data_IF_725810332292
#
_entry.id   IF_725810332292
#
_cell.length_a   1.000
_cell.length_b   1.000
_cell.length_c   1.000
_cell.angle_alpha   90.00
_cell.angle_beta   90.00
_cell.angle_gamma   90.00
#
_symmetry.space_group_name_H-M   'P 1'
#
loop_
_entity.id
_entity.type
_entity.pdbx_description
1 polymer ?
#
# COMPACT_ATOMS: atom_id res chain seq x y z
N UNK A 1 -11.36 -34.68 -14.80
CA UNK A 1 -10.91 -34.82 -16.39
C UNK A 1 -11.77 -32.91 -16.14
N UNK A 2 -11.92 -32.34 -15.13
CA UNK A 2 -11.88 -30.84 -15.10
C UNK A 2 -11.03 -29.36 -14.44
N UNK A 3 -10.19 -30.27 -14.53
CA UNK A 3 -9.31 -28.68 -13.58
C UNK A 3 -8.21 -28.42 -14.58
N UNK A 4 -8.09 -28.48 -16.29
CA UNK A 4 -7.06 -28.28 -16.81
C UNK A 4 -7.56 -27.29 -17.65
N UNK A 5 -8.97 -26.56 -17.40
CA UNK A 5 -9.24 -25.78 -18.53
C UNK A 5 -9.20 -24.39 -18.23
N UNK A 6 -9.11 -24.11 -16.96
CA UNK A 6 -8.98 -22.74 -16.07
C UNK A 6 -7.83 -22.25 -16.39
N UNK A 7 -6.41 -22.93 -15.69
CA UNK A 7 -4.97 -22.79 -15.55
C UNK A 7 -4.64 -22.55 -17.29
N UNK A 8 -5.37 -23.02 -18.27
CA UNK A 8 -4.86 -22.69 -19.87
C UNK A 8 -5.30 -21.28 -20.27
N UNK A 9 -6.51 -21.34 -19.80
CA UNK A 9 -6.71 -19.91 -20.17
C UNK A 9 -6.58 -18.50 -19.33
N UNK A 10 -6.07 -18.94 -18.13
CA UNK A 10 -5.27 -18.18 -17.45
C UNK A 10 -3.55 -17.30 -18.50
N UNK A 11 -3.40 -18.71 -18.75
CA UNK A 11 -2.23 -18.76 -19.25
C UNK A 11 -1.94 -17.77 -21.03
N UNK A 12 -3.21 -18.24 -21.25
CA UNK A 12 -3.74 -17.55 -22.68
C UNK A 12 -3.62 -16.30 -22.53
N UNK A 13 -4.61 -15.41 -21.69
CA UNK A 13 -4.95 -14.38 -21.12
C UNK A 13 -3.34 -13.47 -20.77
N UNK A 14 -2.74 -13.95 -20.37
CA UNK A 14 -1.35 -13.53 -20.22
C UNK A 14 -0.21 -13.24 -20.92
N UNK A 15 -0.30 -14.23 -22.07
CA UNK A 15 0.15 -14.23 -23.17
C UNK A 15 -0.58 -13.37 -24.62
N UNK A 16 -1.82 -12.87 -24.38
CA UNK A 16 -2.14 -11.97 -25.13
C UNK A 16 -1.74 -10.62 -24.36
N UNK A 17 -1.69 -10.46 -23.21
CA UNK A 17 -1.09 -9.19 -22.59
C UNK A 17 0.00 -8.85 -23.05
N UNK A 18 0.93 -9.56 -22.46
CA UNK A 18 2.47 -9.90 -22.97
C UNK A 18 2.42 -9.71 -24.60
N UNK A 19 1.90 -10.11 -25.35
CA UNK A 19 2.45 -10.11 -26.98
C UNK A 19 1.37 -8.97 -27.37
N UNK A 20 0.39 -8.24 -26.81
CA UNK A 20 0.11 -7.15 -26.90
C UNK A 20 0.46 -5.71 -26.27
N UNK A 21 1.54 -6.10 -25.81
CA UNK A 21 2.25 -5.14 -25.03
C UNK A 21 3.86 -5.55 -25.43
N UNK A 22 4.19 -6.08 -26.66
CA UNK A 22 5.26 -6.29 -27.05
C UNK A 22 5.14 -5.58 -28.62
N UNK A 23 3.79 -5.85 -29.33
CA UNK A 23 3.78 -5.28 -30.34
C UNK A 23 3.92 -3.92 -30.81
N UNK A 24 3.93 -3.11 -29.61
CA UNK A 24 3.77 -1.85 -29.78
C UNK A 24 5.68 -1.15 -30.19
N UNK A 25 6.14 -1.91 -29.27
CA UNK A 25 7.93 -1.40 -30.13
C UNK A 25 8.05 -2.81 -31.15
N UNK A 26 8.60 -2.55 -32.46
CA UNK A 26 9.21 -2.38 -33.64
C UNK A 26 10.43 -3.22 -32.87
N UNK A 27 10.28 -4.54 -32.33
CA UNK A 27 11.67 -5.31 -31.41
C UNK A 27 11.03 -6.93 -32.40
N UNK A 28 11.97 -7.17 -33.22
CA UNK A 28 12.58 -8.65 -33.50
C UNK A 28 11.92 -9.73 -32.00
N UNK A 29 11.13 -10.37 -31.95
CA UNK A 29 10.96 -11.16 -30.69
C UNK A 29 11.63 -12.23 -30.54
N UNK A 30 13.32 -11.68 -30.05
CA UNK A 30 13.99 -12.66 -29.47
C UNK A 30 14.04 -13.59 -28.05
N UNK A 31 13.14 -14.11 -27.66
CA UNK A 31 12.83 -14.61 -26.87
C UNK A 31 14.08 -14.91 -25.87
N UNK A 32 14.48 -14.35 -24.87
CA UNK A 32 15.56 -14.33 -24.30
C UNK A 32 15.54 -15.67 -23.53
N UNK A 33 16.44 -16.33 -23.54
CA UNK A 33 15.67 -17.93 -22.47
C UNK A 33 17.42 -18.53 -22.39
N UNK A 34 16.87 -18.60 -21.15
CA UNK A 34 17.94 -19.42 -20.06
C UNK A 34 17.18 -20.89 -19.52
N UNK A 35 17.89 -20.95 -18.52
CA UNK A 35 17.60 -22.49 -17.56
C UNK A 35 17.73 -22.32 -16.25
N UNK A 36 16.71 -23.00 -15.50
CA UNK A 36 17.15 -23.42 -14.14
C UNK A 36 18.32 -24.35 -14.04
N UNK A 37 19.15 -23.19 -13.26
CA UNK A 37 20.37 -24.67 -12.89
C UNK A 37 20.37 -24.74 -11.01
N UNK A 38 19.29 -24.25 -10.60
CA UNK A 38 19.35 -24.54 -9.17
C UNK A 38 17.73 -23.67 -8.45
N UNK A 39 17.37 -24.52 -7.00
CA UNK A 39 15.91 -24.18 -6.28
C UNK A 39 16.61 -24.35 -5.47
N UNK A 40 16.53 -23.69 -4.37
CA UNK A 40 16.63 -23.65 -2.88
C UNK A 40 14.78 -23.76 -1.85
N UNK A 41 13.73 -23.56 -2.86
CA UNK A 41 12.69 -23.53 -2.56
C UNK A 41 12.03 -22.21 -2.31
N UNK A 42 12.91 -21.37 -2.50
CA UNK A 42 12.53 -20.05 -2.24
C UNK A 42 13.07 -19.26 -3.52
N UNK A 43 13.67 -19.27 -4.16
CA UNK A 43 15.23 -18.66 -4.96
C UNK A 43 15.33 -19.61 -6.22
N UNK A 44 15.29 -19.66 -7.27
CA UNK A 44 15.54 -19.86 -8.43
C UNK A 44 16.48 -19.32 -9.38
N UNK A 45 17.73 -20.25 -9.48
CA UNK A 45 18.85 -19.70 -9.98
C UNK A 45 18.94 -19.93 -11.28
N UNK A 46 18.73 -18.97 -12.42
CA UNK A 46 18.29 -19.85 -14.00
C UNK A 46 20.58 -19.21 -14.60
N UNK A 47 20.23 -20.15 -15.80
CA UNK A 47 21.66 -19.44 -16.66
C UNK A 47 21.19 -17.81 -16.66
N UNK A 48 22.95 -17.37 -17.64
CA UNK A 48 22.42 -16.14 -17.95
C UNK A 48 21.47 -15.57 -18.57
N UNK A 49 20.70 -14.09 -18.23
CA UNK A 49 19.60 -13.55 -19.20
C UNK A 49 20.00 -11.96 -19.34
N UNK A 50 19.90 -11.53 -20.61
CA UNK A 50 20.00 -9.94 -20.93
C UNK A 50 18.82 -9.27 -20.13
N UNK A 51 18.83 -9.13 -18.79
CA UNK A 51 18.30 -8.32 -18.11
C UNK A 51 18.67 -7.60 -16.87
N UNK A 52 17.61 -6.92 -16.30
CA UNK A 52 18.00 -5.90 -14.85
C UNK A 52 17.15 -6.36 -14.10
N UNK A 53 17.41 -5.89 -12.82
CA UNK A 53 16.90 -6.34 -11.58
C UNK A 53 15.53 -5.80 -11.28
N UNK A 54 14.14 -6.55 -11.28
CA UNK A 54 13.04 -6.07 -11.79
C UNK A 54 12.64 -6.43 -12.67
N UNK A 55 13.46 -7.66 -13.68
CA UNK A 55 12.69 -8.36 -14.87
C UNK A 55 11.90 -9.19 -14.65
N UNK A 56 10.54 -9.51 -15.21
CA UNK A 56 9.88 -9.96 -15.21
C UNK A 56 10.21 -11.26 -16.06
N UNK A 57 10.33 -12.63 -15.41
CA UNK A 57 10.15 -13.46 -16.45
C UNK A 57 9.17 -14.70 -16.14
N UNK A 58 8.92 -15.99 -17.13
CA UNK A 58 8.10 -17.14 -16.62
C UNK A 58 9.47 -17.76 -16.98
N UNK A 59 8.71 -18.80 -16.23
CA UNK A 59 9.56 -20.39 -15.63
C UNK A 59 8.61 -21.52 -16.31
N UNK A 60 8.90 -22.43 -17.40
CA UNK A 60 7.76 -23.49 -17.39
C UNK A 60 8.83 -24.78 -17.70
N UNK A 61 8.14 -25.58 -16.68
CA UNK A 61 8.49 -27.06 -16.96
C UNK A 61 8.05 -27.54 -17.60
N UNK A 62 8.77 -29.49 -17.93
CA UNK A 62 8.41 -30.11 -18.78
C UNK A 62 6.98 -30.53 -19.79
N UNK A 63 5.69 -30.19 -18.81
CA UNK A 63 4.74 -30.13 -18.74
C UNK A 63 4.32 -29.13 -19.35
N UNK A 64 4.49 -27.96 -19.79
CA UNK A 64 4.33 -26.59 -20.29
C UNK A 64 3.61 -25.40 -19.53
N UNK A 65 3.40 -26.31 -17.92
CA UNK A 65 2.48 -25.39 -16.95
C UNK A 65 3.90 -23.90 -17.04
N UNK A 66 3.16 -23.25 -16.81
CA UNK A 66 4.82 -22.33 -16.19
C UNK A 66 3.89 -20.69 -14.82
N UNK A 67 5.07 -20.34 -13.81
CA UNK A 67 4.82 -19.36 -13.42
C UNK A 67 5.80 -18.13 -13.68
N UNK A 68 4.65 -16.93 -13.37
CA UNK A 68 5.73 -15.59 -13.23
C UNK A 68 6.85 -15.68 -12.02
N UNK A 69 7.77 -15.29 -12.34
CA UNK A 69 8.99 -14.38 -11.36
C UNK A 69 9.66 -13.54 -11.86
N UNK A 70 10.39 -12.41 -10.79
CA UNK A 70 11.06 -11.66 -10.96
C UNK A 70 12.33 -11.72 -10.44
N UNK A 71 13.58 -10.81 -11.72
CA UNK A 71 14.61 -11.20 -11.42
C UNK A 71 15.24 -10.37 -10.07
N UNK A 72 15.80 -10.90 -8.87
CA UNK A 72 16.00 -10.35 -7.97
C UNK A 72 17.44 -9.89 -7.67
N UNK A 73 18.34 -11.04 -8.25
CA UNK A 73 19.90 -10.74 -8.09
C UNK A 73 20.52 -11.07 -9.68
N UNK A 74 21.54 -10.56 -9.67
CA UNK A 74 22.24 -10.52 -11.09
C UNK A 74 23.19 -11.18 -10.44
N UNK A 75 24.12 -12.07 -11.10
CA UNK A 75 25.32 -12.73 -10.80
C UNK A 75 26.24 -12.78 -12.14
N UNK A 76 27.47 -13.31 -12.07
CA UNK A 76 28.30 -12.75 -13.44
C UNK A 76 27.79 -14.20 -14.44
N UNK A 77 27.55 -14.80 -14.65
CA UNK A 77 27.16 -16.12 -15.00
C UNK A 77 25.78 -16.97 -15.01
N UNK A 78 24.74 -16.30 -13.29
CA UNK A 78 23.22 -16.65 -13.64
C UNK A 78 22.49 -15.34 -12.90
N UNK A 79 21.49 -15.88 -12.69
CA UNK A 79 20.75 -14.72 -12.45
C UNK A 79 19.57 -15.41 -11.33
N UNK A 80 19.23 -14.68 -10.15
CA UNK A 80 18.16 -15.80 -8.94
C UNK A 80 17.20 -14.25 -9.45
N UNK A 81 16.12 -15.63 -8.74
CA UNK A 81 15.06 -15.10 -9.38
C UNK A 81 13.69 -15.56 -8.59
N UNK A 82 12.81 -14.67 -7.93
CA UNK A 82 11.64 -15.16 -6.87
C UNK A 82 10.30 -15.45 -7.83
N UNK A 83 10.01 -16.86 -7.88
CA UNK A 83 9.00 -17.03 -8.40
C UNK A 83 7.51 -15.95 -7.41
N UNK A 84 6.16 -15.85 -8.42
CA UNK A 84 5.16 -15.14 -7.90
C UNK A 84 4.57 -16.62 -7.19
N UNK A 85 4.35 -17.55 -7.64
CA UNK A 85 3.53 -18.63 -6.58
C UNK A 85 4.29 -19.55 -6.03
N UNK A 86 4.42 -19.99 -4.99
CA UNK A 86 5.36 -20.82 -4.23
C UNK A 86 4.68 -22.54 -4.38
N UNK A 87 3.99 -22.85 -4.75
CA UNK A 87 3.01 -24.02 -5.13
C UNK A 87 4.05 -25.04 -6.38
N UNK A 88 4.43 -24.12 -7.49
CA UNK A 88 4.69 -24.34 -8.72
C UNK A 88 6.08 -25.33 -8.53
N UNK A 89 5.76 -26.50 -9.38
CA UNK A 89 6.95 -27.71 -8.80
C UNK A 89 7.95 -26.78 -9.94
N UNK A 90 9.25 -26.62 -9.50
CA UNK A 90 10.40 -26.04 -10.41
C UNK A 90 11.30 -27.34 -10.19
N UNK A 91 11.83 -27.76 -11.78
CA UNK A 91 13.02 -28.81 -11.76
C UNK A 91 14.23 -27.98 -12.08
N UNK A 92 15.21 -28.45 -12.00
CA UNK A 92 16.64 -28.06 -12.58
C UNK A 92 16.59 -28.40 -14.56
N UNK A 93 17.00 -27.73 -15.13
CA UNK A 93 16.83 -27.75 -16.88
C UNK A 93 15.61 -27.11 -17.22
N UNK A 94 14.29 -26.54 -16.33
CA UNK A 94 12.99 -26.07 -16.48
C UNK A 94 13.36 -24.75 -17.15
N UNK A 95 12.43 -24.22 -18.55
CA UNK A 95 13.23 -23.54 -19.25
C UNK A 95 12.73 -21.83 -18.57
N UNK A 96 13.39 -21.08 -18.46
CA UNK A 96 13.10 -19.45 -18.27
C UNK A 96 13.15 -18.77 -19.34
N UNK A 97 11.99 -17.54 -19.20
CA UNK A 97 12.49 -16.97 -20.45
C UNK A 97 12.02 -15.47 -19.72
N UNK A 98 12.43 -14.63 -20.83
CA UNK A 98 12.32 -13.02 -20.34
C UNK A 98 10.91 -12.39 -20.92
N UNK A 99 10.39 -12.49 -20.00
CA UNK A 99 8.56 -11.25 -20.73
C UNK A 99 9.20 -10.42 -20.76
N UNK A 100 9.42 -9.25 -19.95
CA UNK A 100 9.66 -7.90 -19.51
C UNK A 100 11.00 -7.26 -19.09
N UNK A 101 11.95 -6.52 -19.03
CA UNK A 101 13.14 -6.09 -18.66
C UNK A 101 12.76 -5.15 -17.96
N UNK A 102 11.74 -4.32 -18.01
CA UNK A 102 11.54 -3.17 -16.90
C UNK A 102 9.74 -3.55 -16.86
N UNK A 103 9.58 -3.54 -15.41
CA UNK A 103 8.02 -3.44 -14.67
C UNK A 103 7.04 -2.32 -15.01
N UNK A 104 6.32 -2.15 -16.04
CA UNK A 104 5.11 -1.22 -16.39
C UNK A 104 3.68 -1.31 -15.67
N UNK A 105 3.54 -0.73 -15.52
CA UNK A 105 1.99 -0.59 -14.58
C UNK A 105 0.89 -0.24 -15.57
N UNK A 106 0.08 -0.64 -16.37
CA UNK A 106 -0.72 -0.24 -17.42
C UNK A 106 -1.89 0.82 -16.09
N UNK A 107 -1.95 2.29 -16.62
CA UNK A 107 -2.53 3.23 -15.97
C UNK A 107 -3.92 3.94 -17.00
N UNK A 108 -5.45 4.61 -16.39
CA UNK A 108 -5.90 5.11 -17.17
C UNK A 108 -7.35 4.84 -16.27
N UNK A 109 -8.17 5.66 -16.55
CA UNK A 109 -9.98 5.66 -16.54
C UNK A 109 -10.62 4.69 -15.92
N UNK A 110 -9.89 3.34 -16.83
CA UNK A 110 -10.67 2.36 -17.39
C UNK A 110 -10.50 1.47 -16.15
N UNK A 111 -9.66 1.50 -15.25
CA UNK A 111 -9.31 1.21 -13.89
C UNK A 111 -10.16 1.48 -12.63
N UNK A 112 -10.96 2.67 -12.66
CA UNK A 112 -12.07 3.13 -11.97
C UNK A 112 -13.19 2.04 -12.18
N UNK A 113 -13.52 2.51 -10.36
CA UNK A 113 -14.76 0.95 -10.37
C UNK A 113 -13.97 -0.84 -10.29
N UNK A 114 -12.47 -1.05 -10.44
CA UNK A 114 -12.21 -2.28 -10.69
C UNK A 114 -11.55 -2.63 -9.63
N UNK A 115 -11.38 -3.69 -9.45
CA UNK A 115 -10.60 -4.55 -8.64
C UNK A 115 -9.48 -5.08 -9.25
N UNK A 116 -7.57 -5.39 -9.36
CA UNK A 116 -6.75 -5.95 -9.74
C UNK A 116 -5.99 -6.69 -9.06
N UNK A 117 -5.19 -7.47 -9.17
CA UNK A 117 -4.30 -8.09 -8.18
C UNK A 117 -2.42 -7.43 -8.50
N UNK A 118 -1.75 -7.68 -7.52
CA UNK A 118 -0.40 -7.11 -7.90
C UNK A 118 0.24 -7.14 -8.69
N UNK A 119 0.15 -7.96 -9.99
CA UNK A 119 0.50 -8.29 -11.47
C UNK A 119 -0.21 -7.23 -12.34
N UNK A 120 -1.74 -6.53 -12.02
CA UNK A 120 -2.77 -6.03 -12.86
C UNK A 120 -3.91 -6.64 -13.48
N UNK A 121 -3.75 -7.95 -12.99
CA UNK A 121 -4.88 -8.90 -13.75
C UNK A 121 -6.39 -8.61 -13.01
N UNK A 122 -7.09 -8.42 -13.58
CA UNK A 122 -8.48 -8.33 -13.27
C UNK A 122 -9.14 -9.54 -11.99
N UNK A 123 -9.95 -8.87 -10.64
CA UNK A 123 -10.31 -10.24 -10.04
C UNK A 123 -11.46 -10.05 -9.66
N UNK A 124 -12.26 -8.56 -10.24
CA UNK A 124 -13.73 -8.57 -10.36
C UNK A 124 -14.73 -9.06 -11.37
N UNK A 125 -13.82 -10.13 -12.09
CA UNK A 125 -14.76 -11.29 -13.32
C UNK A 125 -15.80 -10.55 -14.53
N UNK A 126 -15.44 -8.39 -14.14
CA UNK A 126 -15.40 -7.53 -14.97
C UNK A 126 -14.93 -7.62 -16.80
N UNK A 127 -14.32 -8.33 -16.80
CA UNK A 127 -13.19 -9.15 -17.88
C UNK A 127 -12.34 -8.21 -18.07
N UNK A 128 -11.32 -8.25 -19.17
CA UNK A 128 -10.14 -7.60 -19.37
C UNK A 128 -9.86 -6.18 -19.18
N UNK A 129 -9.49 -5.74 -18.97
CA UNK A 129 -9.12 -3.85 -18.34
C UNK A 129 -7.88 -3.71 -19.98
N UNK A 130 -8.37 -2.90 -20.39
CA UNK A 130 -7.37 -2.35 -21.80
C UNK A 130 -6.49 -0.59 -21.77
N UNK A 131 -5.70 -0.47 -20.93
CA UNK A 131 -5.41 0.96 -20.86
C UNK A 131 -4.32 1.32 -22.12
N UNK A 132 -4.49 2.21 -22.29
CA UNK A 132 -3.10 2.75 -23.34
C UNK A 132 -1.94 3.55 -22.58
N UNK A 133 -1.89 3.67 -21.52
CA UNK A 133 -0.96 4.53 -20.98
C UNK A 133 -0.16 3.58 -19.96
N UNK A 134 1.02 3.35 -19.79
CA UNK A 134 1.91 2.38 -19.02
C UNK A 134 2.91 3.97 -18.33
N UNK A 135 3.17 3.34 -16.95
CA UNK A 135 3.93 3.57 -16.14
C UNK A 135 5.05 3.02 -15.82
N UNK A 136 6.27 3.61 -14.87
CA UNK A 136 7.06 2.28 -14.37
C UNK A 136 6.74 1.91 -13.19
N UNK A 137 6.91 1.07 -12.81
CA UNK A 137 6.18 0.42 -11.35
C UNK A 137 7.19 0.87 -9.94
N UNK A 138 8.14 1.34 -10.54
CA UNK A 138 9.18 1.76 -9.59
C UNK A 138 9.03 3.73 -9.28
N UNK A 139 7.98 3.85 -10.52
CA UNK A 139 8.10 5.18 -10.11
C UNK A 139 8.86 6.44 -11.05
N UNK A 140 9.36 7.52 -10.43
CA UNK A 140 9.95 8.85 -10.59
C UNK A 140 9.83 9.55 -9.66
N UNK A 141 11.56 9.75 -9.14
CA UNK A 141 11.36 11.02 -7.76
C UNK A 141 10.96 11.94 -8.14
N UNK A 142 10.19 12.73 -7.62
CA UNK A 142 9.75 14.25 -7.67
C UNK A 142 10.68 15.06 -7.31
N UNK A 143 11.08 15.72 -8.03
CA UNK A 143 11.95 17.02 -7.70
C UNK A 143 11.57 17.29 -6.37
N UNK A 144 12.39 18.02 -5.44
CA UNK A 144 12.05 18.52 -3.94
C UNK A 144 11.29 19.68 -4.35
N UNK A 145 11.67 20.43 -5.51
CA UNK A 145 11.55 21.66 -5.74
C UNK A 145 10.00 21.78 -6.99
N UNK A 146 9.83 20.94 -7.40
CA UNK A 146 8.48 20.50 -7.82
C UNK A 146 7.57 20.29 -7.01
N UNK A 147 7.65 20.42 -5.63
CA UNK A 147 6.29 20.37 -4.71
C UNK A 147 5.90 21.46 -4.15
N UNK A 148 4.52 21.62 -4.20
CA UNK A 148 3.82 22.71 -3.81
C UNK A 148 3.68 22.88 -2.32
N UNK A 149 3.81 23.92 -1.36
CA UNK A 149 3.05 23.84 -0.06
C UNK A 149 1.28 22.84 -0.13
N UNK A 150 1.24 22.42 0.86
CA UNK A 150 0.02 21.90 1.55
C UNK A 150 -0.48 23.45 2.11
N UNK A 151 -2.20 23.64 1.58
CA UNK A 151 -2.53 24.73 1.80
C UNK A 151 -4.16 24.47 1.84
N UNK A 152 -4.29 23.58 1.11
CA UNK A 152 -5.91 23.18 0.68
C UNK A 152 -6.35 22.06 2.09
N UNK A 153 -7.16 22.03 2.52
CA UNK A 153 -8.30 21.17 3.17
C UNK A 153 -8.99 19.82 2.59
N UNK A 154 -8.43 18.48 2.92
CA UNK A 154 -9.01 17.33 2.23
C UNK A 154 -10.06 16.95 3.32
N UNK A 155 -11.50 17.13 3.16
CA UNK A 155 -12.37 16.37 3.72
C UNK A 155 -12.90 15.23 3.60
N UNK A 156 -12.13 13.93 4.79
CA UNK A 156 -12.53 12.76 4.77
C UNK A 156 -13.88 12.36 5.41
N UNK A 157 -14.39 12.96 5.43
CA UNK A 157 -15.93 12.43 5.98
C UNK A 157 -16.43 11.97 7.40
N UNK A 158 -15.18 12.24 8.39
CA UNK A 158 -15.34 12.03 9.33
C UNK A 158 -14.74 13.29 10.74
N UNK A 159 -15.87 13.22 11.14
CA UNK A 159 -16.00 14.38 12.23
C UNK A 159 -14.59 14.66 12.87
N UNK A 160 -14.33 13.69 13.64
CA UNK A 160 -13.34 13.75 14.81
C UNK A 160 -11.75 14.00 14.11
N UNK A 161 -11.76 13.77 12.92
CA UNK A 161 -10.38 13.65 12.33
C UNK A 161 -10.19 15.26 10.94
N UNK A 162 -11.89 15.74 10.67
CA UNK A 162 -11.91 16.99 10.54
C UNK A 162 -11.49 18.18 11.67
N UNK A 163 -12.34 17.74 12.26
CA UNK A 163 -12.14 19.16 13.41
C UNK A 163 -11.00 19.27 14.52
N UNK A 164 -10.40 17.62 14.70
CA UNK A 164 -9.06 17.78 15.76
C UNK A 164 -8.10 17.45 15.01
N UNK A 165 -7.74 17.01 13.72
CA UNK A 165 -6.82 16.20 12.88
C UNK A 165 -6.78 16.63 11.71
N UNK A 166 -7.49 17.74 11.31
CA UNK A 166 -7.53 18.04 9.79
C UNK A 166 -6.29 17.52 8.78
N UNK A 167 -6.74 17.34 7.67
CA UNK A 167 -6.10 16.81 6.72
C UNK A 167 -5.83 17.78 5.69
N UNK A 168 -4.32 18.12 4.89
CA UNK A 168 -4.28 18.51 3.66
C UNK A 168 -3.92 17.97 2.59
N UNK A 169 -4.73 18.21 1.51
CA UNK A 169 -4.11 18.16 0.02
C UNK A 169 -3.11 18.00 -0.22
N UNK A 170 -2.56 16.35 -0.29
CA UNK A 170 -1.16 16.11 -0.45
C UNK A 170 -0.29 15.53 0.81
N UNK A 171 -1.04 15.56 2.01
CA UNK A 171 -0.53 15.14 3.46
C UNK A 171 -0.18 14.00 3.07
N UNK A 172 0.54 13.17 4.11
CA UNK A 172 1.14 11.77 3.72
C UNK A 172 0.77 11.39 5.83
N UNK A 173 -0.06 10.51 6.25
CA UNK A 173 -0.25 10.15 7.27
C UNK A 173 -0.31 8.80 7.80
N UNK A 174 0.03 8.61 9.13
CA UNK A 174 -0.44 7.26 9.22
C UNK A 174 -1.16 6.90 10.63
N UNK A 175 -1.90 5.43 10.10
CA UNK A 175 -2.84 5.09 11.19
C UNK A 175 -2.20 3.89 11.74
N UNK A 176 -2.28 4.16 12.72
CA UNK A 176 -1.44 3.51 14.22
C UNK A 176 -2.25 2.82 14.60
N UNK A 177 -2.50 0.79 14.62
CA UNK A 177 -3.95 0.65 14.80
C UNK A 177 -3.36 -0.91 15.86
N UNK A 178 -3.96 -1.59 16.78
CA UNK A 178 -3.98 -2.90 17.08
C UNK A 178 -4.85 -3.61 16.42
N UNK A 179 -5.51 -4.78 16.74
CA UNK A 179 -6.12 -5.54 16.03
C UNK A 179 -7.65 -5.33 17.01
N UNK A 180 -8.37 -5.34 15.86
CA UNK A 180 -9.59 -5.25 16.08
C UNK A 180 -10.54 -4.12 16.76
N UNK A 181 -9.75 -3.16 16.41
CA UNK A 181 -9.72 -1.71 16.87
C UNK A 181 -11.04 -0.55 16.27
N UNK A 182 -11.64 -1.35 14.90
CA UNK A 182 -12.12 -0.99 13.92
C UNK A 182 -11.52 -0.05 12.69
N UNK A 183 -10.38 -0.90 12.35
CA UNK A 183 -9.52 0.25 11.60
C UNK A 183 -10.16 -0.02 10.15
N UNK A 184 -10.54 -1.17 9.37
CA UNK A 184 -11.12 -1.17 8.36
C UNK A 184 -12.42 -0.88 8.02
N UNK A 185 -13.29 -0.54 8.86
CA UNK A 185 -14.78 0.27 9.04
C UNK A 185 -14.20 1.76 8.95
N UNK A 186 -13.16 2.12 9.53
CA UNK A 186 -12.63 3.89 9.62
C UNK A 186 -12.66 3.75 8.02
N UNK A 187 -11.20 3.00 7.87
CA UNK A 187 -10.95 3.34 5.82
C UNK A 187 -12.01 3.23 5.26
N UNK A 188 -13.00 2.10 5.22
CA UNK A 188 -13.88 2.06 4.26
C UNK A 188 -15.20 3.51 4.43
N UNK A 189 -15.16 3.92 5.74
CA UNK A 189 -15.92 5.00 5.69
C UNK A 189 -15.34 6.22 5.04
N UNK A 190 -14.03 6.76 5.29
CA UNK A 190 -13.02 7.90 4.88
C UNK A 190 -13.17 7.33 3.31
N UNK A 191 -13.07 6.39 2.67
CA UNK A 191 -12.99 5.88 1.04
C UNK A 191 -14.25 6.25 0.65
N UNK A 192 -15.38 6.36 1.33
CA UNK A 192 -16.50 6.72 0.98
C UNK A 192 -16.93 8.14 1.16
N UNK A 193 -16.58 8.34 2.01
CA UNK A 193 -17.01 9.97 2.99
C UNK A 193 -15.66 11.03 2.15
N UNK A 194 -14.87 10.85 1.37
CA UNK A 194 -13.94 11.49 0.85
C UNK A 194 -14.39 12.77 -0.30
N UNK A 195 -13.96 14.30 -0.29
CA UNK A 195 -13.90 14.97 -1.17
C UNK A 195 -12.89 14.27 -2.23
N UNK A 196 -12.14 13.82 -2.07
CA UNK A 196 -10.99 13.44 -3.37
C UNK A 196 -11.62 12.85 -4.60
N UNK A 197 -10.94 13.17 -5.76
CA UNK A 197 -11.40 13.31 -6.56
C UNK A 197 -11.58 11.41 -7.15
N UNK A 198 -10.28 11.12 -7.28
CA UNK A 198 -9.67 9.50 -7.05
C UNK A 198 -9.56 8.79 -5.79
N UNK A 199 -9.91 8.06 -5.67
CA UNK A 199 -9.61 6.90 -4.08
C UNK A 199 -9.06 5.43 -4.93
N UNK A 200 -7.24 5.54 -4.41
CA UNK A 200 -6.77 4.04 -4.81
C UNK A 200 -6.28 3.52 -3.40
N UNK A 201 -6.81 2.43 -3.58
CA UNK A 201 -7.09 1.66 -2.23
C UNK A 201 -5.41 0.40 -2.72
N UNK A 202 -4.98 0.19 -1.82
CA UNK A 202 -3.73 -0.77 -1.89
C UNK A 202 -4.14 -1.22 -0.63
N UNK A 203 -4.53 -2.68 -0.69
CA UNK A 203 -5.22 -4.28 0.09
C UNK A 203 -3.44 -5.09 0.01
N UNK A 204 -3.00 -4.72 1.02
CA UNK A 204 -1.77 -5.90 0.80
C UNK A 204 -1.51 -6.70 1.79
N UNK A 205 -1.42 -7.80 1.66
CA UNK A 205 -1.49 -8.65 2.76
C UNK A 205 -2.23 -8.84 3.97
N UNK A 206 -3.61 -8.79 3.79
CA UNK A 206 -4.79 -9.09 4.45
C UNK A 206 -5.41 -10.20 4.33
N UNK A 207 -6.31 -10.62 4.99
CA UNK A 207 -7.35 -11.81 4.54
C UNK A 207 -7.98 -11.87 3.70
N UNK A 208 -8.08 -12.99 2.89
CA UNK A 208 -9.20 -13.19 1.67
C UNK A 208 -10.35 -12.64 1.94
N UNK A 209 -10.87 -13.29 3.11
CA UNK A 209 -12.12 -13.14 3.55
C UNK A 209 -12.52 -11.23 4.06
N UNK A 210 -11.53 -10.04 4.64
CA UNK A 210 -11.55 -9.32 4.66
C UNK A 210 -11.03 -8.43 3.64
N UNK A 211 -10.28 -8.52 2.62
CA UNK A 211 -10.63 -8.19 1.19
C UNK A 211 -11.69 -7.94 0.47
N UNK A 212 -12.26 -9.22 0.40
CA UNK A 212 -13.33 -9.55 -0.15
C UNK A 212 -14.61 -8.26 0.39
N UNK A 213 -14.62 -8.53 1.94
CA UNK A 213 -15.89 -7.77 2.25
C UNK A 213 -15.81 -5.97 2.20
N UNK A 214 -14.30 -5.71 2.12
CA UNK A 214 -14.19 -4.29 2.22
C UNK A 214 -14.47 -3.61 0.80
N UNK A 215 -13.96 -5.08 0.04
CA UNK A 215 -13.92 -4.65 -1.70
C UNK A 215 -15.26 -4.03 -1.77
N UNK A 216 -16.50 -5.35 -1.53
CA UNK A 216 -17.60 -4.98 -1.37
C UNK A 216 -18.44 -3.76 -0.78
N UNK A 217 -18.00 -3.69 0.22
CA UNK A 217 -18.21 -2.40 1.02
C UNK A 217 -18.23 -1.00 0.27
N UNK A 218 -16.64 -0.60 -0.38
CA UNK A 218 -16.72 0.19 -0.71
C UNK A 218 -17.15 0.51 -2.29
N UNK A 219 -16.90 -0.83 -3.22
CA UNK A 219 -17.28 -0.82 -4.23
C UNK A 219 -19.08 -0.74 -4.44
N UNK A 220 -20.04 -1.18 -3.79
CA UNK A 220 -21.64 -1.15 -3.43
C UNK A 220 -21.87 0.43 -3.08
N UNK A 221 -21.15 1.39 -2.99
CA UNK A 221 -21.56 2.84 -2.36
C UNK A 221 -21.80 3.55 -3.50
N UNK A 222 -22.04 4.61 -4.04
CA UNK A 222 -22.33 5.82 -5.42
C UNK A 222 -20.98 6.17 -5.37
N UNK A 223 -19.68 5.69 -4.66
CA UNK A 223 -18.50 6.27 -5.04
C UNK A 223 -17.41 5.64 -6.12
N UNK A 224 -18.27 4.32 -6.32
CA UNK A 224 -17.62 3.23 -7.27
C UNK A 224 -16.86 3.72 -8.42
N UNK A 225 -17.40 4.74 -9.37
CA UNK A 225 -17.23 5.21 -10.23
C UNK A 225 -15.64 6.19 -9.90
N UNK A 226 -14.76 6.44 -8.92
CA UNK A 226 -13.67 7.24 -8.45
C UNK A 226 -13.06 6.05 -8.08
N UNK A 227 -12.97 4.69 -7.46
CA UNK A 227 -12.24 4.27 -6.63
C UNK A 227 -11.49 3.16 -7.39
N UNK A 228 -10.28 3.00 -7.20
CA UNK A 228 -9.85 1.72 -7.65
C UNK A 228 -9.16 0.50 -6.76
N UNK A 229 -9.07 -0.23 -6.47
CA UNK A 229 -8.38 -1.27 -6.07
C UNK A 229 -7.41 -2.61 -6.48
N UNK A 230 -6.24 -2.23 -5.88
CA UNK A 230 -5.13 -3.40 -5.56
C UNK A 230 -5.14 -3.99 -4.38
N UNK A 231 -5.48 -5.40 -5.02
CA UNK A 231 -5.56 -6.69 -3.92
C UNK A 231 -4.67 -7.84 -3.87
N UNK A 232 -4.00 -7.60 -2.74
CA UNK A 232 -2.51 -9.15 -3.21
C UNK A 232 -3.24 -9.34 -1.25
N UNK A 233 -3.68 -10.49 -1.27
CA UNK A 233 -3.61 -11.29 -0.54
C UNK A 233 -2.82 -11.65 0.66
N UNK A 234 -2.57 -12.24 2.20
CA UNK A 234 -1.64 -12.88 2.77
C UNK A 234 -0.78 -13.79 2.72
N UNK A 235 -1.73 -14.75 1.63
CA UNK A 235 -1.12 -15.87 1.12
C UNK A 235 -0.22 -16.14 -0.09
N UNK A 236 0.08 -14.73 -0.92
CA UNK A 236 0.36 -14.76 -1.99
C UNK A 236 1.86 -14.18 -1.68
N UNK A 237 2.62 -14.69 -2.72
CA UNK A 237 4.15 -13.96 -2.40
C UNK A 237 4.61 -13.03 -1.98
N UNK A 238 6.10 -12.35 -1.11
CA UNK A 238 5.89 -11.50 -0.52
C UNK A 238 6.53 -10.84 -1.75
N UNK A 239 7.33 -11.04 -3.19
CA UNK A 239 7.15 -9.82 -4.07
C UNK A 239 5.44 -9.30 -4.65
N UNK A 240 4.78 -10.10 -4.83
CA UNK A 240 3.45 -9.74 -5.15
C UNK A 240 2.82 -8.92 -4.37
N UNK A 241 3.48 -8.86 -2.72
CA UNK A 241 3.01 -7.96 -1.99
C UNK A 241 3.63 -6.31 -2.02
N UNK A 242 4.56 -6.11 -2.23
CA UNK A 242 5.62 -5.33 -3.13
C UNK A 242 5.41 -4.73 -3.64
N UNK A 243 5.00 -5.63 -4.97
CA UNK A 243 4.90 -5.09 -6.06
C UNK A 243 3.19 -4.45 -6.42
N UNK A 244 2.16 -4.65 -5.22
CA UNK A 244 0.58 -4.17 -5.09
C UNK A 244 1.25 -3.26 -4.64
N UNK A 245 1.60 -2.62 -3.77
CA UNK A 245 1.94 -1.26 -3.19
C UNK A 245 2.49 -0.72 -3.87
N UNK A 246 3.65 -0.85 -4.97
CA UNK A 246 4.36 -0.05 -6.03
C UNK A 246 3.27 0.33 -6.89
N UNK A 247 2.40 -0.60 -6.96
CA UNK A 247 1.30 -0.42 -8.21
C UNK A 247 -0.06 0.27 -7.74
N UNK A 248 0.08 0.34 -6.65
CA UNK A 248 -1.33 1.05 -6.07
C UNK A 248 -0.65 2.90 -6.19
N UNK A 249 0.22 2.95 -6.09
CA UNK A 249 1.14 4.15 -5.78
C UNK A 249 1.20 4.50 -7.09
N UNK A 250 1.95 3.80 -8.31
CA UNK A 250 2.13 4.17 -9.84
C UNK A 250 0.64 4.79 -10.01
N UNK A 251 -0.53 3.80 -9.99
CA UNK A 251 -1.93 4.42 -10.36
C UNK A 251 -2.38 5.56 -9.92
N UNK A 252 -1.97 5.68 -8.27
CA UNK A 252 -2.35 7.11 -7.63
C UNK A 252 -1.17 8.43 -8.55
N UNK A 253 0.00 8.09 -9.03
CA UNK A 253 0.98 8.77 -9.41
C UNK A 253 0.45 9.26 -10.82
N UNK A 254 -0.69 8.56 -11.59
CA UNK A 254 -1.20 8.72 -12.56
C UNK A 254 -2.23 9.99 -12.43
N UNK A 255 -3.58 9.50 -11.86
CA UNK A 255 -4.33 10.59 -11.85
C UNK A 255 -3.88 12.00 -11.03
N UNK A 256 -2.39 11.68 -10.80
CA UNK A 256 -2.08 12.93 -9.43
C UNK A 256 -1.53 13.79 -10.89
N UNK A 257 -0.70 13.11 -12.03
CA UNK A 257 -0.25 13.70 -12.79
C UNK A 257 -0.94 14.09 -14.06
N UNK A 258 -2.57 13.90 -13.86
CA UNK A 258 -3.69 14.58 -14.63
C UNK A 258 -3.82 15.79 -14.37
N UNK A 259 -3.21 16.09 -12.79
CA UNK A 259 -4.22 17.42 -11.85
C UNK A 259 -5.35 16.73 -10.86
N UNK A 260 -5.29 15.76 -10.68
CA UNK A 260 -6.47 15.27 -9.74
C UNK A 260 -5.83 15.13 -8.34
N UNK A 261 -6.81 15.07 -7.20
CA UNK A 261 -7.00 15.39 -6.20
C UNK A 261 -7.12 14.22 -5.82
N UNK A 262 -5.68 13.08 -5.57
CA UNK A 262 -6.02 11.42 -5.28
C UNK A 262 -5.88 11.28 -3.39
N UNK A 263 -6.23 10.51 -3.45
CA UNK A 263 -6.54 9.90 -1.88
C UNK A 263 -6.17 8.20 -1.93
N UNK A 264 -4.70 8.03 -1.66
CA UNK A 264 -4.15 6.89 -1.53
C UNK A 264 -4.33 5.87 -0.19
N UNK A 265 -4.95 4.97 -0.22
CA UNK A 265 -4.97 4.33 1.18
C UNK A 265 -4.53 3.23 1.36
N UNK A 266 -3.23 2.87 1.45
CA UNK A 266 -2.23 1.58 1.56
C UNK A 266 -2.26 0.66 2.96
N UNK A 267 -3.05 -0.13 3.33
CA UNK A 267 -3.11 -0.85 4.14
C UNK A 267 -2.78 -2.69 3.94
N UNK A 268 -1.47 -2.84 4.49
CA UNK A 268 -1.07 -2.34 5.43
C UNK A 268 1.03 -2.01 4.77
N UNK A 269 1.09 -0.66 5.68
CA UNK A 269 2.44 -0.39 5.26
C UNK A 269 3.62 -1.76 5.90
N UNK A 270 3.14 -2.02 7.24
CA UNK A 270 4.04 -3.07 8.09
C UNK A 270 4.03 -4.41 7.13
N UNK A 271 2.77 -4.75 6.47
CA UNK A 271 3.00 -5.57 5.22
C UNK A 271 3.98 -5.72 4.42
N UNK A 272 4.34 -4.58 3.91
CA UNK A 272 4.86 -4.59 3.02
C UNK A 272 6.23 -4.82 3.21
N UNK A 273 6.50 -3.88 4.51
CA UNK A 273 7.74 -3.93 5.66
C UNK A 273 8.08 -5.64 5.55
N UNK A 274 6.88 -6.49 6.24
CA UNK A 274 7.36 -8.24 6.25
C UNK A 274 7.88 -8.20 5.18
N UNK A 275 6.81 -8.35 3.80
CA UNK A 275 7.29 -8.70 2.92
C UNK A 275 8.76 -8.66 1.84
N UNK A 276 8.75 -7.55 2.12
CA UNK A 276 10.37 -7.35 2.13
C UNK A 276 12.00 -7.53 2.64
N UNK A 277 10.86 -7.73 4.23
CA UNK A 277 11.85 -8.63 5.09
C UNK A 277 11.95 -9.81 4.46
N UNK A 278 10.92 -10.58 4.06
CA UNK A 278 11.10 -12.44 3.74
C UNK A 278 12.16 -12.09 2.35
N UNK A 279 12.00 -11.28 1.60
CA UNK A 279 12.85 -11.06 0.45
C UNK A 279 13.88 -11.10 0.51
N UNK A 280 14.69 -9.75 1.82
CA UNK A 280 15.97 -9.75 1.93
C UNK A 280 16.47 -10.57 2.71
N UNK A 281 15.82 -11.31 3.59
CA UNK A 281 16.56 -12.28 4.63
C UNK A 281 16.91 -13.53 3.39
N UNK A 282 16.08 -14.03 2.63
CA UNK A 282 16.03 -15.18 1.74
C UNK A 282 17.10 -14.45 0.42
N UNK A 283 17.72 -13.09 0.18
CA UNK A 283 18.59 -12.68 -0.21
C UNK A 283 20.00 -12.80 -0.02
N UNK A 284 20.44 -13.16 1.56
CA UNK A 284 21.26 -13.36 2.36
C UNK A 284 21.83 -11.74 3.13
N UNK A 285 20.07 -10.96 2.89
CA UNK A 285 20.93 -9.74 3.79
C UNK A 285 20.80 -9.78 5.16
N UNK A 286 21.65 -9.25 6.15
CA UNK A 286 22.12 -9.11 7.28
C UNK A 286 20.79 -8.73 7.99
N UNK A 287 20.13 -9.32 9.20
CA UNK A 287 19.01 -8.53 9.94
C UNK A 287 19.41 -7.15 10.77
N UNK A 288 19.14 -6.15 10.83
CA UNK A 288 19.57 -5.15 11.79
C UNK A 288 18.87 -5.11 13.61
N UNK A 289 17.95 -4.22 13.37
CA UNK A 289 17.07 -4.20 13.95
C UNK A 289 15.40 -4.66 14.35
N UNK A 290 15.76 -5.63 15.35
CA UNK A 290 14.33 -6.10 15.22
C UNK A 290 13.98 -7.46 14.03
N UNK A 291 15.37 -7.53 13.80
CA UNK A 291 15.40 -8.88 12.66
C UNK A 291 14.87 -7.81 11.05
N UNK A 292 14.36 -6.90 10.51
CA UNK A 292 14.74 -6.26 9.69
C UNK A 292 15.79 -6.13 8.95
N UNK A 293 16.04 -6.47 7.64
CA UNK A 293 17.24 -5.90 6.62
C UNK A 293 17.27 -4.62 6.63
N UNK A 294 18.38 -4.24 5.68
CA UNK A 294 18.60 -2.75 5.49
C UNK A 294 17.66 -2.31 4.36
N UNK A 295 17.35 -3.36 3.80
CA UNK A 295 16.39 -3.03 2.25
C UNK A 295 14.78 -2.36 2.78
N UNK A 296 14.22 -3.21 4.00
CA UNK A 296 13.24 -2.69 4.31
C UNK A 296 13.26 -1.47 4.83
N UNK A 297 14.37 -0.81 5.86
CA UNK A 297 14.57 0.87 5.98
C UNK A 297 14.58 1.63 4.59
N UNK A 298 15.05 1.25 3.61
CA UNK A 298 15.21 2.23 2.47
C UNK A 298 13.91 1.93 1.56
N UNK A 299 13.18 1.24 1.42
CA UNK A 299 11.84 0.73 0.46
C UNK A 299 10.79 1.96 1.41
N UNK A 300 10.77 1.58 2.86
CA UNK A 300 9.63 2.40 3.28
C UNK A 300 9.79 3.85 2.73
N UNK A 301 10.58 4.62 2.97
CA UNK A 301 11.22 5.89 2.40
C UNK A 301 10.40 6.42 0.42
N UNK A 302 11.55 5.38 0.49
CA UNK A 302 11.38 5.16 -1.18
C UNK A 302 9.40 5.41 -1.85
N UNK A 303 8.78 4.36 -0.87
CA UNK A 303 7.57 4.34 -1.48
C UNK A 303 6.66 5.25 -0.60
N UNK A 304 6.84 6.02 0.30
CA UNK A 304 5.96 7.21 0.82
C UNK A 304 6.51 8.40 -0.37
N UNK A 305 7.35 9.00 -0.32
CA UNK A 305 8.40 10.16 -0.96
C UNK A 305 7.55 10.42 -2.49
N UNK A 306 7.08 8.77 -3.12
CA UNK A 306 6.41 9.15 -4.16
C UNK A 306 5.21 9.83 -4.32
N UNK A 307 4.33 10.16 -2.83
CA UNK A 307 3.03 10.19 -2.70
C UNK A 307 3.48 11.98 -2.27
N UNK A 308 2.36 13.03 -1.91
CA UNK A 308 2.25 14.44 -1.96
C UNK A 308 2.09 15.56 -3.37
N UNK A 309 2.48 16.61 -3.80
CA UNK A 309 2.01 17.68 -3.99
C UNK A 309 2.65 17.59 -5.88
N UNK A 310 1.93 18.07 -6.59
CA UNK A 310 3.09 18.25 -7.75
C UNK A 310 2.80 19.70 -8.61
N UNK A 311 3.82 20.13 -8.39
CA UNK A 311 3.70 21.67 -8.86
C UNK A 311 3.53 22.00 -10.45
N UNK A 312 3.97 20.63 -11.23
CA UNK A 312 3.83 20.97 -12.66
C UNK A 312 2.40 20.11 -12.89
N UNK A 313 1.78 19.21 -12.28
CA UNK A 313 0.48 19.22 -12.98
C UNK A 313 -0.91 19.71 -12.03
N UNK A 314 -0.30 20.36 -10.89
CA UNK A 314 -1.83 21.00 -9.98
C UNK A 314 -2.11 19.97 -9.18
N UNK A 315 -2.11 18.34 -9.16
CA UNK A 315 -2.90 17.96 -8.76
C UNK A 315 -1.99 17.01 -7.50
N UNK A 316 -2.61 16.36 -6.80
CA UNK A 316 -2.21 16.02 -5.30
C UNK A 316 -2.57 14.43 -5.14
N UNK A 317 -1.42 13.86 -3.92
CA UNK A 317 -1.86 12.73 -3.47
C UNK A 317 -1.85 12.72 -2.15
N UNK A 318 -3.00 12.82 -1.30
CA UNK A 318 -2.95 12.85 0.04
C UNK A 318 -2.97 11.13 0.43
N UNK A 319 -2.02 10.67 1.14
CA UNK A 319 -1.52 9.15 1.20
C UNK A 319 -2.07 8.77 2.74
N UNK A 320 -2.92 8.22 2.74
CA UNK A 320 -2.93 7.49 4.31
C UNK A 320 -2.43 5.69 4.24
N UNK A 321 -1.70 5.56 5.04
CA UNK A 321 -0.65 4.39 5.44
C UNK A 321 -1.16 3.80 6.48
N UNK A 322 -1.49 2.38 6.95
CA UNK A 322 -2.05 2.05 8.11
C UNK A 322 -0.57 1.16 8.39
N UNK A 323 -0.42 1.24 9.73
CA UNK A 323 0.90 0.52 10.49
C UNK A 323 -0.01 -0.35 12.03
N UNK A 324 0.56 -1.35 11.88
CA UNK A 324 -0.03 -2.45 12.70
C UNK A 324 1.29 -2.60 13.79
N UNK A 325 0.53 -2.06 15.13
CA UNK A 325 1.41 -2.31 16.24
C UNK A 325 0.81 -3.53 17.16
N UNK A 326 1.93 -4.11 16.97
CA UNK A 326 2.27 -5.59 18.29
C UNK A 326 2.29 -5.44 19.34
N UNK A 327 1.07 -5.08 19.98
CA UNK A 327 0.77 -4.91 21.46
C UNK A 327 0.64 -3.41 21.75
N UNK A 328 0.53 -3.31 23.38
CA UNK A 328 0.56 -1.65 23.60
C UNK A 328 1.87 -0.67 24.09
N UNK A 329 2.55 -1.32 22.95
CA UNK A 329 3.65 -0.53 22.81
C UNK A 329 4.59 -0.06 21.48
N UNK A 330 3.53 0.99 21.37
CA UNK A 330 3.71 1.83 20.00
C UNK A 330 4.80 2.45 19.41
N UNK A 331 5.85 2.55 20.80
CA UNK A 331 6.85 3.05 20.28
C UNK A 331 8.56 2.17 19.97
N UNK A 332 8.28 0.94 20.12
CA UNK A 332 8.88 -0.29 19.87
C UNK A 332 9.36 -0.88 18.55
N UNK A 333 8.25 -0.90 17.94
CA UNK A 333 8.56 -1.19 16.44
C UNK A 333 9.37 -0.42 15.08
N UNK A 334 10.13 -0.94 14.45
CA UNK A 334 10.84 -0.39 13.82
C UNK A 334 10.40 0.62 12.80
N UNK A 335 8.98 -0.34 12.27
CA UNK A 335 8.61 0.10 10.92
C UNK A 335 7.44 0.98 11.15
N UNK A 336 6.82 1.87 12.62
CA UNK A 336 5.74 2.43 13.34
C UNK A 336 7.23 3.31 13.45
N UNK A 337 8.61 3.65 13.92
CA UNK A 337 9.23 4.68 14.41
C UNK A 337 9.62 5.22 12.64
N UNK A 338 10.15 4.17 11.87
CA UNK A 338 10.22 4.84 10.35
C UNK A 338 9.07 5.78 9.85
N UNK A 339 7.99 5.37 9.89
CA UNK A 339 6.51 5.70 9.72
C UNK A 339 6.35 7.04 9.97
N UNK A 340 6.65 7.26 11.75
CA UNK A 340 6.70 8.39 11.82
C UNK A 340 7.33 9.73 11.59
N UNK A 341 8.93 9.29 11.31
CA UNK A 341 9.94 10.11 11.25
C UNK A 341 9.31 10.80 9.81
N UNK A 342 8.75 10.23 8.88
CA UNK A 342 8.75 10.30 7.59
C UNK A 342 7.12 11.01 7.49
N UNK A 343 6.43 10.54 7.69
CA UNK A 343 4.96 10.83 7.51
C UNK A 343 4.51 12.68 8.00
N UNK A 344 3.84 13.23 8.04
CA UNK A 344 3.70 14.39 8.13
C UNK A 344 2.38 14.31 9.88
N UNK A 345 1.87 13.17 9.93
CA UNK A 345 1.53 13.34 11.38
C UNK A 345 0.95 11.73 11.03
N UNK A 346 -0.04 11.10 12.28
CA UNK A 346 -0.30 9.85 12.17
C UNK A 346 -1.50 10.18 13.47
N UNK A 347 -2.29 8.81 13.49
CA UNK A 347 -3.75 8.51 13.83
C UNK A 347 -3.51 7.49 14.89
N UNK A 348 -3.95 7.52 16.20
CA UNK A 348 -4.08 6.07 16.95
C UNK A 348 -5.21 5.88 17.65
N UNK A 349 -5.27 4.70 17.10
CA UNK A 349 -6.66 3.75 17.12
C UNK A 349 -6.36 3.35 18.69
N UNK A 350 -7.03 3.32 19.59
CA UNK A 350 -7.23 2.87 20.69
C UNK A 350 -7.98 1.80 21.34
N UNK A 351 -7.39 0.99 21.69
CA UNK A 351 -8.78 -0.36 22.17
C UNK A 351 -9.33 0.07 23.46
N UNK A 352 -8.91 0.62 24.26
CA UNK A 352 -9.63 0.89 25.39
C UNK A 352 -10.77 2.17 24.83
N UNK A 353 -10.91 2.79 23.86
CA UNK A 353 -11.92 3.45 23.25
C UNK A 353 -13.02 2.74 22.85
N UNK A 354 -11.77 1.41 21.92
CA UNK A 354 -12.93 0.52 21.42
C UNK A 354 -13.61 -0.19 22.26
N UNK A 355 -12.82 -0.69 23.27
CA UNK A 355 -13.99 -1.35 24.44
C UNK A 355 -14.85 -0.70 25.13
N UNK A 356 -14.85 0.31 25.11
CA UNK A 356 -16.35 1.20 26.02
C UNK A 356 -16.99 1.81 24.72
N UNK A 357 -17.00 0.88 23.46
CA UNK A 357 -17.87 1.09 22.47
C UNK A 357 -17.82 2.62 21.83
N UNK A 358 -16.58 3.43 22.05
CA UNK A 358 -16.60 4.64 21.53
C UNK A 358 -15.96 4.63 20.10
N UNK A 359 -16.63 4.91 19.05
CA UNK A 359 -16.51 4.64 17.78
C UNK A 359 -16.19 6.01 16.70
N UNK A 360 -15.60 6.46 15.36
CA UNK A 360 -14.30 5.48 15.59
C UNK A 360 -13.49 6.05 17.08
N UNK A 361 -12.62 4.87 17.16
CA UNK A 361 -11.49 4.59 17.90
C UNK A 361 -10.62 5.84 18.24
N UNK A 362 -10.66 6.53 17.62
CA UNK A 362 -9.61 7.72 17.54
C UNK A 362 -8.80 8.23 18.99
N UNK A 363 -7.70 8.06 19.52
CA UNK A 363 -6.78 8.78 20.01
C UNK A 363 -6.85 10.35 20.18
N UNK A 364 -7.37 10.89 20.52
CA UNK A 364 -7.31 12.62 19.89
C UNK A 364 -5.64 12.95 20.74
N UNK A 365 -5.48 12.57 21.73
CA UNK A 365 -4.75 13.42 21.93
C UNK A 365 -3.18 12.65 21.91
N UNK A 366 -3.10 11.17 21.55
CA UNK A 366 -1.78 10.37 20.80
C UNK A 366 -1.62 10.65 19.20
N UNK A 367 -2.64 11.32 18.87
CA UNK A 367 -2.66 11.55 17.75
C UNK A 367 -2.53 13.29 16.98
N UNK A 368 -1.37 12.79 15.97
CA UNK A 368 -1.08 14.53 15.76
C UNK A 368 -1.38 14.50 13.89
N UNK A 369 -2.06 15.91 13.56
CA UNK A 369 -1.53 16.46 12.13
C UNK A 369 -0.39 17.27 11.94
N UNK A 370 0.21 17.28 11.57
CA UNK A 370 1.61 17.86 11.47
C UNK A 370 0.96 20.04 10.70
N UNK A 371 0.25 19.29 10.03
CA UNK A 371 -0.29 20.61 9.12
C UNK A 371 -1.41 21.33 9.40
N UNK A 372 -2.13 21.08 10.15
CA UNK A 372 -3.15 21.26 10.42
C UNK A 372 -3.25 23.01 11.07
N UNK A 373 -2.24 23.42 11.78
CA UNK A 373 -2.22 24.78 11.98
C UNK A 373 -2.38 25.43 10.98
N UNK A 374 -1.34 25.03 10.01
CA UNK A 374 -1.56 25.87 8.58
C UNK A 374 -2.53 26.11 7.58
N UNK A 375 -3.31 25.18 7.41
CA UNK A 375 -4.33 24.81 6.58
C UNK A 375 -6.03 25.01 7.20
N UNK A 376 -5.94 25.41 8.54
CA UNK A 376 -7.32 25.63 9.14
C UNK A 376 -7.20 26.81 9.88
N UNK A 377 -8.34 27.68 9.45
CA UNK A 377 -8.64 29.15 10.39
C UNK A 377 -8.11 28.94 11.95
N UNK A 378 -7.67 30.00 12.44
CA UNK A 378 -6.99 29.96 13.93
C UNK A 378 -8.44 29.90 15.12
N UNK A 379 -9.84 29.82 14.88
CA UNK A 379 -10.58 29.81 15.59
C UNK A 379 -10.59 27.98 15.64
N UNK A 380 -11.02 27.50 14.37
CA UNK A 380 -10.53 26.32 14.64
C UNK A 380 -9.60 25.78 15.60
N UNK A 381 -8.02 26.16 15.34
CA UNK A 381 -7.18 25.55 15.37
C UNK A 381 -7.19 25.66 17.15
N UNK A 382 -7.73 26.92 17.64
CA UNK A 382 -7.88 27.39 19.02
C UNK A 382 -8.62 26.30 19.66
N UNK A 383 -9.61 26.24 19.05
CA UNK A 383 -10.51 24.84 19.40
C UNK A 383 -10.87 23.46 19.68
N UNK A 384 -9.80 22.95 18.61
CA UNK A 384 -9.49 22.12 19.02
C UNK A 384 -8.40 21.60 19.93
N UNK A 385 -7.55 22.97 20.43
CA UNK A 385 -6.55 22.59 21.25
C UNK A 385 -7.12 22.94 22.68
N UNK A 386 -8.48 23.97 22.69
CA UNK A 386 -8.75 23.63 24.12
C UNK A 386 -9.45 22.24 23.90
N UNK A 387 -10.28 21.32 23.52
CA UNK A 387 -10.83 19.91 23.15
C UNK A 387 -9.71 19.38 23.54
N UNK A 388 -8.69 19.07 23.16
CA UNK A 388 -8.05 18.27 23.93
C UNK A 388 -7.58 18.83 25.17
N UNK A 389 -7.05 19.68 25.69
CA UNK A 389 -6.78 20.15 26.76
C UNK A 389 -8.04 19.60 27.51
N UNK A 390 -9.21 19.29 27.45
CA UNK A 390 -10.20 19.06 28.24
C UNK A 390 -10.15 17.50 28.53
N UNK A 391 -10.05 16.81 26.60
CA UNK A 391 -9.72 15.09 27.51
C UNK A 391 -8.47 15.43 27.80
N UNK A 392 -7.52 15.76 27.90
CA UNK A 392 -6.22 15.31 28.51
C UNK A 392 -6.72 15.16 30.16
N UNK A 393 -6.84 16.37 30.30
CA UNK A 393 -7.21 17.25 31.76
C UNK A 393 -8.45 15.76 32.56
N UNK A 394 -9.60 15.19 31.71
CA UNK A 394 -10.61 13.71 32.06
C UNK A 394 -9.85 12.80 32.51
N UNK A 395 -8.53 12.82 31.15
CA UNK A 395 -7.62 10.94 31.28
C UNK A 395 -6.80 11.16 32.19
N UNK A 396 -6.38 12.21 32.89
CA UNK A 396 -5.81 12.16 34.28
C UNK A 396 -5.92 12.35 35.38
N UNK A 397 -7.10 12.55 35.65
CA UNK A 397 -8.26 12.54 36.84
C UNK A 397 -8.93 11.22 36.19
N UNK A 398 -9.78 10.38 35.93
CA UNK A 398 -10.03 9.37 35.42
C UNK A 398 -10.63 8.56 36.45
N UNK A 399 -9.24 8.11 37.32
CA UNK A 399 -9.30 7.27 37.93
C UNK A 399 -9.72 7.83 39.26
N UNK A 400 -9.11 9.01 39.99
CA UNK A 400 -9.79 10.42 40.79
C UNK A 400 -11.20 9.97 41.03
N UNK A 401 -12.02 10.68 39.77
CA UNK A 401 -13.25 10.77 39.60
C UNK A 401 -13.73 9.41 39.59
N UNK A 402 -13.15 7.73 39.50
CA UNK A 402 -13.54 6.61 39.66
C UNK A 402 -13.43 5.59 41.16
N UNK A 403 -12.80 6.61 41.57
CA UNK A 403 -12.57 6.33 43.07
C UNK A 403 -13.33 7.00 44.24
N UNK A 404 -14.19 8.33 43.38
CA UNK A 404 -14.68 9.18 44.56
C UNK A 404 -13.76 10.22 45.34
N UNK A 405 -12.34 9.89 44.92
CA UNK A 405 -11.72 11.24 45.60
C UNK A 405 -12.02 12.16 44.66
N UNK A 406 -12.76 12.60 43.75
CA UNK A 406 -13.05 13.89 42.90
C UNK A 406 -14.34 14.75 43.95
N UNK A 407 -13.98 16.19 44.48
CA UNK A 407 -14.63 16.90 44.53
C UNK A 407 -15.25 17.78 43.59
N UNK A 408 -16.53 17.78 43.43
CA UNK A 408 -16.89 18.94 42.01
C UNK A 408 -16.57 20.64 42.71
N UNK A 409 -16.18 21.45 42.36
CA UNK A 409 -15.69 22.44 42.13
C UNK A 409 -14.69 22.78 42.44
N UNK A 410 -13.53 21.52 42.68
CA UNK A 410 -11.82 21.34 42.70
C UNK A 410 -11.08 22.43 41.48
N UNK A 411 -11.99 21.94 40.34
CA UNK A 411 -11.49 22.01 39.04
C UNK A 411 -12.59 22.59 38.20
N UNK A 412 -12.70 24.18 37.77
CA UNK A 412 -13.39 24.49 36.55
C UNK A 412 -13.44 24.28 35.36
N UNK A 413 -12.04 23.45 34.93
CA UNK A 413 -12.05 22.48 33.93
C UNK A 413 -12.50 20.88 33.53
N UNK A 414 -12.81 20.71 35.07
CA UNK A 414 -13.07 19.30 34.57
C UNK A 414 -13.97 19.19 34.99
N UNK A 415 -14.68 20.05 35.79
CA UNK A 415 -16.37 20.08 36.09
C UNK A 415 -17.55 19.89 34.75
#
# INVERSE_FOLDING_TARGET
MYLNTENSQRSEHFLEFAIANTRRKNFVECLHTGSVTGFDGYIVTSSSLPCVVGSLCYIENDLGNRVTGEVVRIKESSVDIVPHDNSFAISVKDKVALVQVAQEVAVGDELLGRVIDGLGNPLDQLGAITCQTFLSLNGASLNPFERTPIEEVLDVGIRNINATLTLGRGQRIGIIAGSGVGKSVLLSMIAKGTNADVVVIGLIGERGRELASFTKEVLSSHSRDKVVVVAVPADRSPLLRIQGAKRATAIAEHFRNEGKNVLLIMDSLTRVAHAQREVGLALGEQPTSRGYPPSVISLLPSLIERTGTSAKSGGTITAIYTVLADGDDITSDPVVDTARAILDGHIVLSRDLAQQGIYPAIDVNQSVSRLMTDIVSLEQSKNSQILRKYISKYYENRDLILMGGYVQGQDPDLD
#
